data_IF_353195737523
#
_entry.id   IF_353195737523
#
_cell.length_a   1.000
_cell.length_b   1.000
_cell.length_c   1.000
_cell.angle_alpha   90.00
_cell.angle_beta   90.00
_cell.angle_gamma   90.00
#
_symmetry.space_group_name_H-M   'P 1'
#
loop_
_entity.id
_entity.type
_entity.pdbx_description
1 polymer ?
#
# COMPACT_ATOMS: atom_id res chain seq x y z
N UNK A 1 20.33 -45.71 -10.40
CA UNK A 1 21.22 -46.72 -9.62
C UNK A 1 23.00 -45.49 -9.63
N UNK A 2 23.03 -44.46 -8.32
CA UNK A 2 24.20 -44.58 -7.83
C UNK A 2 23.94 -44.04 -6.63
N UNK A 3 24.49 -44.57 -4.97
CA UNK A 3 23.73 -43.57 -4.08
C UNK A 3 25.64 -43.00 -3.22
N UNK A 4 25.88 -41.89 -2.91
CA UNK A 4 26.63 -41.25 -2.03
C UNK A 4 25.58 -40.42 -0.90
N UNK A 5 26.02 -40.95 0.40
CA UNK A 5 25.67 -40.58 1.72
C UNK A 5 27.03 -40.09 2.35
N UNK A 6 27.01 -38.42 2.92
CA UNK A 6 27.59 -37.93 3.97
C UNK A 6 27.22 -37.17 4.49
N UNK A 7 26.95 -36.99 5.81
CA UNK A 7 27.62 -37.52 7.07
C UNK A 7 27.28 -36.18 7.93
N UNK A 8 26.22 -36.70 8.80
CA UNK A 8 25.91 -35.58 10.22
C UNK A 8 27.34 -35.16 10.84
N UNK A 9 27.32 -33.94 11.55
CA UNK A 9 27.94 -33.70 12.77
C UNK A 9 27.19 -32.12 13.68
N UNK A 10 26.43 -33.00 14.64
CA UNK A 10 26.05 -31.68 15.04
C UNK A 10 26.97 -31.62 16.64
N UNK A 11 27.21 -30.26 16.61
CA UNK A 11 27.97 -30.25 17.74
C UNK A 11 26.64 -28.68 18.68
N UNK A 12 26.32 -29.75 19.74
CA UNK A 12 25.38 -28.67 21.06
C UNK A 12 26.95 -28.48 21.55
N UNK A 13 26.86 -27.44 21.97
CA UNK A 13 27.70 -27.10 23.38
C UNK A 13 26.39 -26.35 23.67
N UNK A 14 25.91 -26.81 25.52
CA UNK A 14 25.31 -26.20 26.49
C UNK A 14 26.02 -25.77 27.42
N UNK A 15 26.09 -24.72 27.73
CA UNK A 15 27.13 -23.93 28.96
C UNK A 15 26.11 -23.20 30.03
N UNK A 16 25.39 -24.02 30.77
CA UNK A 16 24.56 -22.97 31.78
C UNK A 16 25.68 -22.85 33.01
N UNK A 17 25.73 -21.42 33.83
CA UNK A 17 26.30 -20.92 34.42
C UNK A 17 25.13 -19.87 35.30
N UNK A 18 24.48 -20.21 36.28
CA UNK A 18 23.86 -19.73 37.34
C UNK A 18 25.39 -19.46 38.18
N UNK A 19 25.04 -18.11 39.24
CA UNK A 19 25.50 -17.70 40.33
C UNK A 19 25.16 -15.78 40.31
N UNK A 20 25.15 -15.31 41.18
CA UNK A 20 24.24 -15.16 42.60
C UNK A 20 23.93 -14.15 42.74
N UNK A 21 22.75 -13.88 43.51
CA UNK A 21 22.16 -12.54 43.76
C UNK A 21 22.91 -12.14 45.32
N UNK A 22 23.08 -10.57 45.18
CA UNK A 22 23.69 -10.05 45.95
C UNK A 22 22.70 -9.43 46.59
N UNK A 23 22.08 -9.42 48.12
CA UNK A 23 21.26 -8.49 48.79
C UNK A 23 22.35 -8.31 49.65
N UNK A 24 22.34 -6.32 49.36
CA UNK A 24 22.92 -6.22 50.59
C UNK A 24 21.61 -5.26 50.85
N UNK A 25 21.83 -5.79 52.18
CA UNK A 25 20.77 -5.23 52.99
C UNK A 25 21.99 -4.33 54.45
N UNK A 26 21.51 -2.83 54.41
CA UNK A 26 21.53 -2.06 55.76
C UNK A 26 21.50 -0.97 55.56
N UNK A 27 20.36 -0.46 56.32
CA UNK A 27 19.93 -0.34 57.33
C UNK A 27 20.62 1.30 58.09
N UNK A 28 19.35 2.40 58.10
CA UNK A 28 19.66 3.02 59.52
C UNK A 28 19.84 4.51 58.51
N UNK A 29 19.06 5.40 58.84
CA UNK A 29 18.79 6.71 60.06
C UNK A 29 19.31 7.73 58.84
N UNK A 30 18.14 8.91 58.23
CA UNK A 30 18.06 10.10 58.07
C UNK A 30 19.06 10.95 57.95
N UNK A 31 19.14 12.20 57.06
CA UNK A 31 18.90 13.32 57.17
C UNK A 31 18.34 13.92 55.72
N UNK A 32 17.68 15.00 55.81
CA UNK A 32 16.81 15.33 54.67
C UNK A 32 17.39 16.12 53.65
N UNK A 33 17.50 15.89 52.16
CA UNK A 33 18.01 16.20 51.31
C UNK A 33 16.56 16.50 50.26
N UNK A 34 16.36 17.22 49.67
CA UNK A 34 15.66 18.02 48.42
C UNK A 34 16.57 17.56 47.50
N UNK A 35 16.32 16.14 46.43
CA UNK A 35 16.65 16.34 44.85
C UNK A 35 15.18 15.87 44.42
N UNK A 36 14.59 16.85 43.81
CA UNK A 36 13.12 16.35 42.88
C UNK A 36 14.10 16.12 41.62
N UNK A 37 14.63 15.03 41.65
CA UNK A 37 14.88 13.86 40.28
C UNK A 37 13.68 13.86 39.77
N UNK A 38 13.29 14.23 38.62
CA UNK A 38 12.63 13.77 37.28
C UNK A 38 12.57 12.73 37.08
N UNK A 39 11.38 11.71 37.54
CA UNK A 39 10.79 10.80 37.04
C UNK A 39 10.62 10.74 35.71
N UNK A 40 11.67 10.34 34.65
CA UNK A 40 11.06 9.92 33.68
C UNK A 40 9.95 9.53 33.45
N UNK A 41 8.96 9.67 33.42
CA UNK A 41 7.57 8.87 33.09
C UNK A 41 7.93 7.95 31.88
N UNK A 42 8.60 6.93 32.19
CA UNK A 42 8.16 6.37 30.76
C UNK A 42 6.58 5.60 30.75
N UNK A 43 6.16 6.80 30.05
CA UNK A 43 4.69 6.56 29.67
C UNK A 43 5.01 5.15 28.99
N UNK A 44 4.13 4.36 28.98
CA UNK A 44 3.45 3.22 27.87
C UNK A 44 3.54 3.75 26.55
N UNK A 45 3.77 3.29 25.92
CA UNK A 45 3.65 3.53 24.38
C UNK A 45 1.88 3.55 24.13
N UNK A 46 1.66 4.74 23.43
CA UNK A 46 -0.08 4.76 23.20
C UNK A 46 -0.72 3.66 23.09
N UNK A 47 -0.36 2.74 21.97
CA UNK A 47 -1.03 1.46 21.50
C UNK A 47 -0.36 0.44 22.28
N UNK A 48 0.51 0.49 23.72
CA UNK A 48 1.29 -0.60 23.92
C UNK A 48 0.61 -2.22 23.98
N UNK A 49 1.03 -3.69 23.30
CA UNK A 49 0.60 -4.47 23.45
C UNK A 49 -0.47 -4.83 22.26
N UNK A 50 -1.38 -3.43 21.61
CA UNK A 50 -2.74 -3.46 21.01
C UNK A 50 -2.57 -4.44 20.13
N UNK A 51 -3.20 -5.46 19.34
CA UNK A 51 -3.00 -5.64 18.09
C UNK A 51 -3.97 -5.40 17.17
N UNK A 52 -2.94 -4.86 15.85
CA UNK A 52 -3.83 -4.27 14.59
C UNK A 52 -3.29 -5.28 13.52
N UNK A 53 -4.86 -5.65 12.56
CA UNK A 53 -4.36 -6.22 11.65
C UNK A 53 -5.07 -5.27 10.28
N UNK A 54 -3.85 -4.91 9.35
CA UNK A 54 -4.50 -3.78 8.37
C UNK A 54 -4.69 -4.66 7.15
N UNK A 55 -5.41 -4.20 6.46
CA UNK A 55 -6.32 -4.99 5.33
C UNK A 55 -5.71 -4.20 3.96
N UNK A 56 -5.03 -4.76 3.20
CA UNK A 56 -4.12 -5.03 1.83
C UNK A 56 -4.67 -5.21 0.68
N UNK A 57 -4.50 -4.33 -0.57
CA UNK A 57 -5.27 -4.94 -1.71
C UNK A 57 -3.85 -5.70 -2.46
N UNK A 58 -4.38 -6.45 -3.20
CA UNK A 58 -3.22 -7.49 -3.52
C UNK A 58 -2.62 -6.25 -4.65
N UNK A 59 -0.95 -6.48 -4.80
CA UNK A 59 -0.34 -5.91 -5.85
C UNK A 59 -1.10 -4.26 -6.31
N UNK A 60 -1.24 -3.40 -5.25
CA UNK A 60 -1.46 -2.16 -5.75
C UNK A 60 -0.41 -1.50 -4.39
N UNK A 61 0.63 -0.65 -5.41
CA UNK A 61 1.67 -0.29 -4.64
C UNK A 61 1.44 1.01 -3.79
N UNK A 62 0.76 1.71 -4.31
CA UNK A 62 0.21 2.97 -3.83
C UNK A 62 -0.18 2.39 -1.99
N UNK A 63 -1.22 1.49 -2.02
CA UNK A 63 -1.99 1.17 -1.01
C UNK A 63 -1.13 -0.12 -0.27
N UNK A 64 -0.17 -0.55 -0.93
CA UNK A 64 0.94 -1.38 -0.31
C UNK A 64 2.34 -0.24 0.86
N UNK A 65 2.47 0.49 -0.41
CA UNK A 65 3.30 1.27 0.32
C UNK A 65 2.64 1.98 1.72
N UNK A 66 1.61 2.96 1.78
CA UNK A 66 0.60 3.38 2.92
C UNK A 66 1.16 2.24 3.77
N UNK A 67 0.10 1.24 3.24
CA UNK A 67 0.01 -0.02 4.84
C UNK A 67 1.20 -0.27 4.85
N UNK A 68 2.29 -0.13 4.54
CA UNK A 68 3.53 -0.70 5.38
C UNK A 68 4.05 0.38 5.94
N UNK A 69 4.27 1.73 5.59
CA UNK A 69 4.23 3.11 6.48
C UNK A 69 4.06 3.01 7.59
N UNK A 70 2.32 2.83 7.67
CA UNK A 70 1.46 2.76 8.44
C UNK A 70 1.96 1.38 9.72
N UNK A 71 2.22 0.59 9.24
CA UNK A 71 2.54 -0.53 10.04
C UNK A 71 3.97 0.05 10.77
N UNK A 72 4.86 0.58 9.92
CA UNK A 72 5.80 1.15 10.86
C UNK A 72 5.48 1.82 12.47
N UNK A 73 5.06 2.57 11.50
CA UNK A 73 3.95 4.22 12.48
C UNK A 73 3.41 3.38 13.77
N UNK A 74 2.48 2.44 13.70
CA UNK A 74 1.81 1.58 14.61
C UNK A 74 2.79 0.86 15.24
N UNK A 75 3.92 0.11 14.77
CA UNK A 75 4.92 -0.54 15.64
C UNK A 75 5.67 0.30 16.79
N UNK A 76 5.86 1.82 16.10
CA UNK A 76 6.52 2.62 17.14
C UNK A 76 6.11 2.91 17.96
N UNK A 77 5.02 2.98 17.68
CA UNK A 77 3.69 3.09 18.79
C UNK A 77 3.53 1.96 19.41
N UNK A 78 4.29 1.40 19.86
CA UNK A 78 4.04 -0.30 20.05
C UNK A 78 3.10 -1.31 20.26
N UNK A 79 2.08 -1.27 18.96
CA UNK A 79 1.35 -1.84 18.47
C UNK A 79 2.25 -3.36 17.41
N UNK A 80 1.32 -4.61 17.82
CA UNK A 80 1.06 -5.53 17.14
C UNK A 80 0.98 -5.68 15.82
N UNK A 81 1.79 -5.03 14.71
CA UNK A 81 1.09 -5.14 13.36
C UNK A 81 0.99 -6.43 12.39
N UNK A 82 -0.10 -6.90 11.78
CA UNK A 82 -0.24 -7.82 10.91
C UNK A 82 -1.07 -7.48 9.39
N UNK A 83 -0.77 -7.78 8.32
CA UNK A 83 -1.30 -7.58 7.60
C UNK A 83 -1.91 -9.25 6.86
N UNK A 84 -2.91 -8.24 5.78
CA UNK A 84 -4.00 -9.28 5.35
C UNK A 84 -4.31 -8.67 4.25
N UNK A 85 -3.41 -9.77 2.93
CA UNK A 85 -3.70 -9.02 1.20
C UNK A 85 -4.94 -10.22 0.99
N UNK A 86 -5.42 -9.63 0.48
CA UNK A 86 -7.00 -9.88 -0.65
C UNK A 86 -7.28 -8.95 -1.63
N UNK A 87 -8.02 -9.49 -2.68
CA UNK A 87 -8.80 -8.38 -4.03
C UNK A 87 -9.70 -7.19 -2.67
N UNK A 88 -9.72 -6.28 -3.42
CA UNK A 88 -10.93 -5.24 -2.63
C UNK A 88 -12.07 -5.68 -2.56
N UNK A 89 -13.01 -6.37 -2.46
CA UNK A 89 -14.18 -6.56 -2.32
C UNK A 89 -13.66 -7.50 -0.82
N UNK A 90 -13.15 -8.48 -0.78
CA UNK A 90 -12.48 -9.42 0.43
C UNK A 90 -12.15 -8.42 1.55
N UNK A 91 -11.71 -7.25 1.40
CA UNK A 91 -10.98 -6.54 2.11
C UNK A 91 -11.50 -5.79 2.47
N UNK A 92 -12.71 -4.96 1.81
CA UNK A 92 -13.63 -4.35 2.17
C UNK A 92 -14.55 -4.65 3.28
N UNK A 93 -15.63 -6.15 3.03
CA UNK A 93 -15.80 -6.71 3.85
C UNK A 93 -15.17 -7.22 5.14
N UNK A 94 -14.01 -7.13 5.40
CA UNK A 94 -13.33 -7.83 6.43
C UNK A 94 -13.11 -6.70 7.10
N UNK A 95 -12.91 -5.35 6.52
CA UNK A 95 -12.75 -4.26 7.76
C UNK A 95 -14.23 -3.71 8.34
N UNK A 96 -15.66 -4.11 7.08
CA UNK A 96 -16.59 -4.11 7.61
C UNK A 96 -17.27 -5.20 8.76
N UNK A 97 -16.43 -6.18 8.85
CA UNK A 97 -16.99 -7.33 9.95
C UNK A 97 -16.19 -6.98 10.84
N UNK A 98 -15.16 -5.92 10.87
CA UNK A 98 -14.32 -6.15 12.36
C UNK A 98 -13.02 -7.25 12.01
N UNK A 99 -12.80 -7.77 10.99
CA UNK A 99 -11.58 -8.78 10.96
C UNK A 99 -10.83 -8.19 10.69
N UNK A 100 -10.25 -7.47 9.93
CA UNK A 100 -9.45 -6.03 9.55
C UNK A 100 -9.82 -4.81 10.72
N UNK A 101 -8.83 -3.76 11.28
CA UNK A 101 -9.38 -2.93 11.65
C UNK A 101 -9.13 -1.54 10.90
N UNK A 102 -8.16 -1.53 9.46
CA UNK A 102 -7.73 -0.79 8.74
C UNK A 102 -7.52 -0.96 7.59
N UNK A 103 -7.40 -0.15 6.38
CA UNK A 103 -7.35 -0.11 5.42
C UNK A 103 -6.67 0.96 4.34
N UNK A 104 -6.03 1.07 3.77
CA UNK A 104 -5.55 2.70 3.56
C UNK A 104 -5.42 2.65 1.63
N UNK A 105 -6.62 1.94 1.27
CA UNK A 105 -6.43 1.94 -0.53
C UNK A 105 -8.26 2.41 -1.22
N UNK A 106 -8.57 2.90 0.14
CA UNK A 106 -9.85 3.11 -0.51
C UNK A 106 -10.18 4.99 -1.78
N UNK A 107 -10.02 3.92 -3.27
CA UNK A 107 -10.12 4.78 -4.06
C UNK A 107 -11.76 5.54 -4.67
N UNK A 108 -12.13 6.51 -4.46
CA UNK A 108 -13.46 7.42 -4.41
C UNK A 108 -13.38 8.62 -5.20
N UNK A 109 -14.32 8.77 -6.18
CA UNK A 109 -15.57 8.15 -5.99
C UNK A 109 -15.96 6.78 -6.78
N UNK A 110 -15.73 6.63 -7.90
CA UNK A 110 -16.06 5.64 -8.75
C UNK A 110 -15.42 4.59 -8.91
N UNK A 111 -14.08 4.20 -8.61
CA UNK A 111 -13.36 3.16 -8.64
C UNK A 111 -14.07 2.32 -7.62
N UNK A 112 -14.11 2.61 -6.55
CA UNK A 112 -14.96 1.63 -5.10
C UNK A 112 -16.05 1.87 -5.26
N UNK A 113 -16.84 2.47 -5.70
CA UNK A 113 -18.55 3.34 -5.75
C UNK A 113 -19.37 1.86 -4.82
N UNK A 114 -18.84 0.72 -5.80
CA UNK A 114 -20.01 -0.11 -5.39
C UNK A 114 -19.68 -0.80 -4.14
N UNK A 115 -18.49 -0.72 -3.50
CA UNK A 115 -17.79 -1.49 -2.09
C UNK A 115 -18.22 -0.36 -1.26
N UNK A 116 -17.76 0.73 -1.56
CA UNK A 116 -18.18 1.87 -0.57
C UNK A 116 -20.26 1.77 -0.51
N UNK A 117 -20.67 2.45 -1.08
CA UNK A 117 -22.19 2.06 -1.27
C UNK A 117 -22.94 1.36 -0.31
N UNK A 118 -21.67 -0.21 -0.69
CA UNK A 118 -22.25 -1.64 0.29
C UNK A 118 -21.81 -1.34 1.74
N UNK A 119 -20.63 -0.91 2.08
CA UNK A 119 -20.21 -0.72 3.34
C UNK A 119 -20.20 0.25 3.85
N UNK A 120 -20.24 1.63 3.85
CA UNK A 120 -20.26 3.01 4.23
C UNK A 120 -20.97 3.30 5.49
N UNK A 121 -22.05 2.35 5.76
CA UNK A 121 -22.41 2.40 7.16
C UNK A 121 -22.01 1.42 8.26
N UNK A 122 -20.95 0.78 7.70
CA UNK A 122 -20.34 -0.19 8.58
C UNK A 122 -19.06 -0.33 8.75
N UNK A 123 -18.10 0.89 8.15
CA UNK A 123 -17.04 1.55 8.26
C UNK A 123 -17.00 2.94 9.09
N UNK A 124 -15.36 2.92 9.06
CA UNK A 124 -15.26 4.87 9.27
C UNK A 124 -14.60 5.10 8.37
N UNK A 125 -14.78 6.22 7.70
CA UNK A 125 -13.66 6.92 6.59
C UNK A 125 -13.15 7.84 7.94
N UNK A 126 -11.72 7.65 7.78
CA UNK A 126 -10.73 8.16 8.58
C UNK A 126 -10.21 9.16 7.43
N UNK A 127 -10.53 9.43 6.13
CA UNK A 127 -10.73 10.58 5.78
C UNK A 127 -9.46 10.39 4.53
N UNK A 128 -9.11 11.45 3.63
CA UNK A 128 -8.09 11.22 2.42
C UNK A 128 -6.84 11.29 2.46
N UNK A 129 -5.96 10.50 2.50
CA UNK A 129 -4.69 11.01 2.60
C UNK A 129 -3.40 11.52 1.21
N UNK A 130 -4.76 11.16 0.12
CA UNK A 130 -3.97 11.44 -1.41
C UNK A 130 -5.15 11.80 -2.24
N UNK A 131 -4.54 13.07 -2.72
CA UNK A 131 -6.03 13.77 -3.82
C UNK A 131 -6.28 13.61 -5.54
N UNK A 132 -4.97 12.85 -5.82
CA UNK A 132 -4.08 13.24 -7.20
C UNK A 132 -3.97 11.82 -7.65
N UNK A 133 -5.49 11.26 -7.60
CA UNK A 133 -5.02 10.03 -8.36
C UNK A 133 -6.27 9.61 -9.54
N UNK A 134 -5.34 9.96 -10.35
CA UNK A 134 -5.84 9.38 -11.83
C UNK A 134 -5.92 8.53 -12.57
N UNK A 135 -6.81 7.67 -12.92
CA UNK A 135 -7.41 6.41 -13.78
C UNK A 135 -6.56 6.79 -14.67
N UNK A 136 -5.85 5.68 -15.45
CA UNK A 136 -4.88 5.55 -16.80
C UNK A 136 -5.45 4.24 -18.02
N UNK A 137 -5.01 5.15 -18.96
CA UNK A 137 -4.62 3.93 -19.65
C UNK A 137 -3.66 4.27 -20.64
N UNK A 138 -2.45 3.29 -20.24
CA UNK A 138 -1.07 3.31 -20.66
C UNK A 138 -0.92 2.60 -22.00
N UNK A 139 0.06 3.19 -22.47
CA UNK A 139 1.23 2.41 -24.03
C UNK A 139 2.36 2.78 -24.01
N UNK A 140 3.48 1.61 -24.83
CA UNK A 140 4.53 2.41 -25.08
C UNK A 140 4.80 3.45 -25.46
N UNK A 141 6.27 4.41 -24.73
CA UNK A 141 6.35 5.68 -25.03
C UNK A 141 6.22 5.81 -26.62
N UNK A 142 6.66 5.06 -26.93
CA UNK A 142 6.50 5.35 -28.84
C UNK A 142 5.59 4.53 -29.63
N UNK A 143 4.64 4.16 -28.86
CA UNK A 143 3.13 3.57 -29.51
C UNK A 143 2.88 4.84 -30.86
N UNK A 144 1.77 4.49 -31.83
CA UNK A 144 1.54 5.01 -33.28
C UNK A 144 0.45 5.77 -32.81
N UNK A 145 -0.52 5.82 -31.47
CA UNK A 145 -1.06 6.73 -31.12
C UNK A 145 -1.31 7.46 -30.17
N UNK A 146 -2.31 8.53 -29.90
CA UNK A 146 -2.18 9.93 -29.07
C UNK A 146 -3.37 9.85 -27.91
N UNK A 147 -4.10 9.12 -28.56
CA UNK A 147 -5.84 9.49 -27.94
C UNK A 147 -6.49 8.23 -27.75
N UNK A 148 -7.08 7.59 -26.63
CA UNK A 148 -7.86 6.18 -27.01
C UNK A 148 -9.12 6.85 -27.81
N UNK A 149 -9.60 7.26 -28.27
CA UNK A 149 -10.20 7.41 -30.23
C UNK A 149 -9.57 6.77 -31.14
N UNK A 150 -8.34 6.58 -31.21
CA UNK A 150 -7.45 5.99 -32.13
C UNK A 150 -7.28 4.77 -31.88
N UNK A 151 -7.33 4.53 -31.08
CA UNK A 151 -7.07 2.52 -30.51
C UNK A 151 -7.79 1.50 -31.30
N UNK A 152 -9.08 2.00 -31.45
CA UNK A 152 -10.06 1.28 -31.75
C UNK A 152 -9.76 0.67 -33.63
N UNK A 153 -8.88 1.93 -34.52
CA UNK A 153 -8.68 1.28 -35.42
C UNK A 153 -7.23 0.85 -35.61
N UNK A 154 -6.16 1.26 -34.60
CA UNK A 154 -5.04 0.51 -34.62
C UNK A 154 -4.93 -0.49 -33.77
N UNK A 155 -6.18 -1.40 -33.61
CA UNK A 155 -6.20 -3.09 -32.29
C UNK A 155 -5.30 -3.79 -32.65
N UNK A 156 -5.35 -3.97 -34.13
CA UNK A 156 -4.11 -4.85 -34.85
C UNK A 156 -3.10 -4.95 -34.53
N UNK A 157 -2.89 -3.70 -34.35
CA UNK A 157 -0.76 -3.20 -33.73
C UNK A 157 -0.56 -3.31 -31.87
N UNK A 158 -1.91 -3.67 -31.58
CA UNK A 158 -2.10 -4.33 -30.22
C UNK A 158 -2.56 -5.49 -29.63
N UNK A 159 -2.20 -6.42 -30.90
CA UNK A 159 -2.78 -7.63 -31.10
C UNK A 159 -4.00 -8.06 -30.53
N UNK A 160 -5.36 -6.80 -30.54
CA UNK A 160 -6.63 -6.51 -30.41
C UNK A 160 -7.29 -7.03 -28.66
N UNK A 161 -6.30 -6.41 -27.99
CA UNK A 161 -6.58 -6.83 -26.51
C UNK A 161 -6.06 -5.61 -25.80
N UNK A 162 -6.23 -5.40 -24.88
CA UNK A 162 -6.39 -4.13 -23.18
C UNK A 162 -5.77 -5.31 -22.13
N UNK A 163 -4.32 -5.18 -22.09
CA UNK A 163 -3.97 -5.56 -20.50
C UNK A 163 -4.35 -5.05 -19.56
N UNK A 164 -5.44 -6.13 -18.66
CA UNK A 164 -6.17 -5.57 -17.63
C UNK A 164 -5.66 -5.99 -16.47
N UNK A 165 -5.76 -5.28 -15.10
CA UNK A 165 -5.41 -6.35 -14.11
C UNK A 165 -6.50 -6.90 -13.33
N UNK A 166 -6.87 -7.27 -12.00
CA UNK A 166 -7.60 -7.91 -11.50
C UNK A 166 -9.25 -7.68 -11.73
N UNK A 167 -9.86 -8.50 -11.79
CA UNK A 167 -11.59 -8.99 -12.67
C UNK A 167 -12.15 -8.07 -11.21
N UNK A 168 -11.81 -7.84 -9.87
CA UNK A 168 -11.87 -7.62 -8.66
C UNK A 168 -11.87 -6.18 -8.54
N UNK A 169 -11.27 -5.49 -9.26
CA UNK A 169 -10.51 -3.71 -9.43
C UNK A 169 -11.84 -2.90 -10.27
N UNK A 170 -12.06 -1.55 -9.50
CA UNK A 170 -12.60 -0.37 -10.09
C UNK A 170 -12.20 -0.06 -11.52
N UNK A 171 -10.91 0.01 -11.72
CA UNK A 171 -10.74 0.15 -13.06
C UNK A 171 -11.09 -0.82 -14.38
N UNK A 172 -10.73 -2.45 -13.72
CA UNK A 172 -11.22 -3.11 -14.61
C UNK A 172 -12.36 -3.04 -15.41
N UNK A 173 -13.56 -2.83 -14.14
CA UNK A 173 -15.05 -2.57 -14.20
C UNK A 173 -15.20 -1.12 -14.92
N UNK A 174 -14.37 -0.17 -14.60
CA UNK A 174 -14.80 1.15 -15.37
C UNK A 174 -14.40 0.98 -16.72
N UNK A 175 -13.24 0.40 -17.20
CA UNK A 175 -12.87 0.19 -18.68
C UNK A 175 -13.42 -0.73 -19.68
N UNK A 176 -14.46 -2.18 -18.76
CA UNK A 176 -15.51 -2.23 -19.46
C UNK A 176 -16.54 -1.73 -19.65
N UNK A 177 -16.93 -0.83 -18.47
CA UNK A 177 -18.33 -0.61 -18.63
C UNK A 177 -18.35 0.77 -19.00
N UNK A 178 -17.69 1.13 -19.00
CA UNK A 178 -17.20 3.21 -19.63
C UNK A 178 -16.37 3.24 -20.90
N UNK A 179 -14.76 2.67 -20.46
CA UNK A 179 -13.58 3.09 -21.73
C UNK A 179 -14.56 2.61 -23.06
N UNK A 180 -14.29 0.93 -23.26
CA UNK A 180 -14.53 0.39 -23.95
C UNK A 180 -16.12 0.63 -25.06
N UNK A 181 -17.42 1.14 -24.69
CA UNK A 181 -18.07 1.45 -24.68
C UNK A 181 -18.25 2.49 -25.76
N UNK A 182 -17.57 3.59 -24.48
CA UNK A 182 -17.61 4.97 -25.26
C UNK A 182 -16.70 4.98 -26.56
N UNK A 183 -15.38 4.38 -26.41
CA UNK A 183 -14.78 4.47 -27.77
C UNK A 183 -15.05 3.40 -28.39
N UNK A 184 -15.87 2.68 -28.81
CA UNK A 184 -16.13 1.87 -29.41
C UNK A 184 -15.13 0.31 -29.78
N UNK A 185 -14.48 0.09 -28.85
CA UNK A 185 -13.42 -0.76 -28.65
C UNK A 185 -14.47 -2.22 -28.75
N UNK A 186 -14.92 -2.24 -29.30
CA UNK A 186 -15.67 -3.64 -29.09
C UNK A 186 -14.91 -5.07 -29.95
N UNK A 187 -13.74 -4.71 -30.84
CA UNK A 187 -12.71 -5.24 -31.50
C UNK A 187 -11.79 -5.39 -30.66
N UNK A 188 -11.26 -4.76 -29.42
CA UNK A 188 -10.24 -5.14 -28.51
C UNK A 188 -11.24 -6.22 -27.38
N UNK A 189 -9.78 -7.10 -26.92
CA UNK A 189 -10.54 -8.37 -25.75
C UNK A 189 -10.02 -7.25 -24.67
N UNK A 190 -10.47 -6.79 -23.42
CA UNK A 190 -9.98 -6.84 -22.48
C UNK A 190 -9.76 -8.00 -21.58
N UNK A 191 -8.05 -7.93 -21.57
CA UNK A 191 -7.74 -9.33 -20.54
C UNK A 191 -7.46 -9.37 -19.21
N UNK A 192 -8.61 -9.41 -18.20
CA UNK A 192 -8.46 -9.66 -16.88
C UNK A 192 -7.46 -10.07 -16.38
N UNK A 193 -6.57 -9.94 -15.39
CA UNK A 193 -5.59 -10.77 -14.67
C UNK A 193 -5.34 -10.41 -13.48
N UNK A 194 -4.01 -10.01 -13.33
CA UNK A 194 -3.32 -9.50 -12.43
C UNK A 194 -2.53 -8.12 -12.44
N UNK A 195 -2.29 -7.14 -11.45
CA UNK A 195 -1.34 -5.98 -11.33
C UNK A 195 -0.11 -7.08 -11.99
N UNK A 196 0.75 -7.59 -11.17
CA UNK A 196 2.24 -8.43 -11.10
C UNK A 196 2.05 -9.22 -12.84
N UNK A 197 1.01 -9.60 -13.02
CA UNK A 197 0.82 -10.40 -14.37
C UNK A 197 0.44 -9.23 -15.76
N UNK A 198 -0.12 -8.09 -15.09
CA UNK A 198 -0.03 -6.83 -16.54
C UNK A 198 1.13 -6.59 -16.56
N UNK A 199 2.09 -5.84 -15.17
CA UNK A 199 3.48 -5.74 -15.49
C UNK A 199 4.21 -6.39 -16.17
N UNK A 200 4.62 -7.56 -15.52
CA UNK A 200 5.19 -8.76 -16.87
C UNK A 200 4.92 -8.34 -17.84
N UNK A 201 3.43 -8.70 -18.59
CA UNK A 201 3.36 -8.16 -19.76
C UNK A 201 4.14 -7.28 -20.53
N UNK A 202 3.09 -6.41 -19.67
CA UNK A 202 3.91 -4.99 -19.94
C UNK A 202 5.74 -5.05 -20.60
N UNK A 203 6.23 -5.02 -19.82
CA UNK A 203 7.95 -5.37 -19.69
C UNK A 203 8.45 -6.25 -20.58
N UNK A 204 7.38 -7.76 -20.96
CA UNK A 204 7.53 -8.81 -22.27
C UNK A 204 7.46 -7.93 -23.30
N UNK A 205 6.48 -7.38 -23.53
CA UNK A 205 6.27 -6.60 -24.90
C UNK A 205 7.17 -5.18 -25.26
N UNK A 206 7.89 -4.56 -24.41
CA UNK A 206 8.63 -3.58 -24.56
C UNK A 206 9.64 -4.11 -24.55
N UNK A 207 10.16 -5.30 -24.06
CA UNK A 207 11.84 -6.10 -24.30
C UNK A 207 11.96 -6.19 -25.24
N UNK A 208 10.62 -7.25 -26.39
CA UNK A 208 10.45 -7.14 -27.67
C UNK A 208 9.95 -6.30 -29.24
N UNK A 209 10.07 -4.80 -28.57
CA UNK A 209 9.39 -3.90 -28.90
C UNK A 209 8.13 -4.11 -29.99
N UNK A 210 7.30 -4.72 -28.99
CA UNK A 210 5.94 -4.67 -29.74
C UNK A 210 4.70 -3.66 -28.67
N UNK A 211 4.05 -2.97 -29.57
CA UNK A 211 2.91 -2.37 -28.82
C UNK A 211 2.03 -2.99 -27.92
N UNK A 212 1.96 -1.97 -26.93
CA UNK A 212 1.37 -3.02 -26.00
C UNK A 212 0.27 -1.62 -25.29
N UNK A 213 -1.09 -2.25 -24.87
CA UNK A 213 -1.94 -1.08 -24.07
C UNK A 213 -2.56 -1.79 -22.89
N UNK A 214 -2.35 -1.43 -21.86
CA UNK A 214 -2.39 -1.46 -20.31
C UNK A 214 -2.90 -0.67 -19.33
N UNK A 215 -4.24 -1.54 -18.78
CA UNK A 215 -4.93 -0.36 -17.99
C UNK A 215 -3.69 -0.28 -16.61
N UNK A 216 -3.72 1.43 -15.77
CA UNK A 216 -2.92 1.59 -15.11
C UNK A 216 -3.74 2.86 -14.48
N UNK A 217 -2.69 3.44 -13.33
CA UNK A 217 -3.29 4.46 -12.80
C UNK A 217 -2.07 5.24 -12.35
N UNK A 218 -1.91 6.72 -11.76
CA UNK A 218 -1.41 7.21 -11.04
C UNK A 218 -1.26 7.83 -9.23
N UNK A 219 -0.42 7.73 -8.37
CA UNK A 219 1.08 7.78 -8.59
C UNK A 219 1.30 6.21 -8.88
N UNK A 220 2.29 5.71 -9.83
CA UNK A 220 2.21 4.38 -10.01
C UNK A 220 4.45 4.25 -10.78
N UNK A 221 5.19 3.35 -9.29
CA UNK A 221 6.03 3.42 -10.01
C UNK A 221 6.77 3.26 -11.56
N UNK A 222 5.50 2.41 -11.96
CA UNK A 222 5.90 1.82 -13.68
C UNK A 222 6.03 3.21 -14.66
N UNK A 223 5.91 4.08 -14.05
CA UNK A 223 6.09 5.17 -15.22
C UNK A 223 7.44 5.60 -14.76
N UNK A 224 8.14 5.07 -13.90
CA UNK A 224 9.53 5.56 -14.05
C UNK A 224 10.69 4.62 -14.00
N UNK A 225 10.21 3.07 -14.90
CA UNK A 225 10.75 1.95 -14.49
C UNK A 225 10.28 1.68 -16.05
N UNK A 226 9.46 2.17 -16.90
CA UNK A 226 9.58 1.88 -17.90
C UNK A 226 8.86 3.02 -19.23
N UNK A 227 9.71 2.80 -20.19
CA UNK A 227 9.33 3.92 -21.12
C UNK A 227 7.78 4.09 -21.62
N UNK A 228 7.01 4.39 -20.87
CA UNK A 228 5.57 4.47 -21.26
C UNK A 228 4.71 5.61 -20.72
N UNK A 229 3.53 6.32 -21.71
CA UNK A 229 2.82 7.00 -21.77
C UNK A 229 1.36 7.15 -21.63
N UNK A 230 0.51 7.62 -21.15
CA UNK A 230 -0.46 7.81 -21.25
C UNK A 230 -1.33 7.96 -22.00
N UNK A 231 -2.70 7.55 -22.86
CA UNK A 231 -3.53 7.67 -23.54
C UNK A 231 -4.30 9.06 -23.21
N UNK A 232 -4.36 10.19 -23.83
CA UNK A 232 -5.56 11.40 -23.80
C UNK A 232 -7.16 10.32 -23.51
N UNK A 233 -7.77 11.06 -22.78
CA UNK A 233 -9.19 10.56 -22.46
C UNK A 233 -10.22 12.06 -22.76
N UNK A 234 -10.24 12.05 -24.05
CA UNK A 234 -11.13 13.26 -24.66
C UNK A 234 -12.91 13.62 -24.78
N UNK A 235 -13.19 11.90 -23.92
CA UNK A 235 -14.79 11.97 -23.62
C UNK A 235 -14.81 11.65 -21.83
N UNK A 236 -13.64 11.61 -21.15
CA UNK A 236 -13.41 11.53 -19.44
C UNK A 236 -13.91 10.04 -19.24
N UNK A 237 -13.77 9.40 -19.97
CA UNK A 237 -14.29 7.97 -19.74
C UNK A 237 -13.89 7.02 -18.54
N UNK A 238 -12.48 7.37 -18.25
CA UNK A 238 -11.97 7.04 -16.65
C UNK A 238 -12.80 7.91 -15.51
N UNK A 239 -12.98 8.97 -15.78
CA UNK A 239 -13.37 9.74 -14.45
C UNK A 239 -12.08 11.18 -14.35
N UNK A 240 -12.46 12.30 -13.80
CA UNK A 240 -11.58 12.90 -12.91
C UNK A 240 -10.34 12.83 -11.77
N UNK A 241 -9.48 12.82 -11.93
CA UNK A 241 -9.04 12.03 -10.64
C UNK A 241 -9.16 11.63 -9.23
N UNK A 242 -8.63 10.99 -8.65
CA UNK A 242 -9.79 10.26 -7.65
C UNK A 242 -8.91 10.81 -6.52
N UNK A 243 -9.99 10.55 -4.95
CA UNK A 243 -9.21 10.47 -3.73
C UNK A 243 -9.41 9.40 -3.20
N UNK A 244 -7.70 9.17 -2.50
CA UNK A 244 -7.51 7.45 -1.73
C UNK A 244 -7.19 8.06 -0.72
N UNK A 245 -9.04 7.27 0.62
CA UNK A 245 -8.79 7.09 1.51
C UNK A 245 -8.41 6.08 2.48
N UNK A 246 -8.19 6.05 3.74
CA UNK A 246 -8.17 5.85 4.72
C UNK A 246 -9.74 5.13 5.35
N UNK A 247 -9.59 3.83 5.51
CA UNK A 247 -10.89 3.42 6.37
C UNK A 247 -10.62 2.27 7.04
N UNK A 248 -11.81 2.75 8.30
CA UNK A 248 -11.38 1.37 9.72
C UNK A 248 -12.46 0.46 9.74
N UNK A 249 -12.66 -0.11 10.47
CA UNK A 249 -13.50 -0.99 11.32
C UNK A 249 -14.80 -0.02 11.71
N UNK A 250 -15.87 -0.16 12.37
CA UNK A 250 -16.28 0.50 13.51
C UNK A 250 -16.01 -0.11 14.83
N UNK A 251 -15.83 1.36 15.33
CA UNK A 251 -15.46 1.71 16.77
C UNK A 251 -14.07 1.85 16.50
N UNK A 252 -13.11 1.59 15.65
CA UNK A 252 -11.33 1.78 15.93
C UNK A 252 -11.64 3.33 16.23
N UNK A 253 -11.98 4.11 15.80
CA UNK A 253 -11.33 5.70 16.80
C UNK A 253 -11.81 5.75 18.21
N UNK A 254 -12.84 4.74 18.47
CA UNK A 254 -13.36 4.31 19.90
C UNK A 254 -11.83 3.81 20.30
N UNK A 255 -11.32 2.69 20.25
CA UNK A 255 -10.39 1.31 20.62
C UNK A 255 -8.91 2.00 20.24
N UNK A 256 -8.85 2.85 19.04
CA UNK A 256 -7.42 3.52 19.03
C UNK A 256 -7.15 5.16 18.50
N UNK A 257 -7.81 5.57 19.18
CA UNK A 257 -7.95 7.30 19.40
C UNK A 257 -6.54 8.18 18.95
N UNK A 258 -5.41 7.74 19.32
CA UNK A 258 -4.35 8.46 18.97
C UNK A 258 -3.71 7.76 17.68
N UNK A 259 -4.04 6.43 17.22
CA UNK A 259 -3.76 6.18 15.78
C UNK A 259 -4.95 6.89 14.58
N UNK A 260 -6.05 7.02 15.29
CA UNK A 260 -7.05 7.04 14.48
C UNK A 260 -7.10 8.72 13.55
N UNK A 261 -6.62 9.31 15.03
CA UNK A 261 -6.10 11.17 14.84
C UNK A 261 -5.01 10.90 13.90
N UNK A 262 -3.75 10.58 14.24
CA UNK A 262 -2.66 10.76 13.41
C UNK A 262 -3.44 10.14 12.08
N UNK A 263 -3.95 9.22 11.63
CA UNK A 263 -4.76 8.58 10.09
C UNK A 263 -5.44 9.83 9.64
N UNK A 264 -5.99 10.47 10.37
CA UNK A 264 -7.05 11.59 10.05
C UNK A 264 -6.11 13.29 9.29
N UNK A 265 -4.66 12.99 9.86
CA UNK A 265 -3.63 13.63 9.55
C UNK A 265 -2.58 13.77 8.34
N UNK A 266 -2.97 12.54 7.83
CA UNK A 266 -2.20 11.61 7.26
C UNK A 266 -2.29 12.61 5.81
N UNK A 267 -1.47 12.89 5.14
CA UNK A 267 -1.36 13.35 3.63
C UNK A 267 0.09 12.92 2.93
N UNK A 268 -0.31 12.44 1.78
CA UNK A 268 1.27 12.27 0.87
C UNK A 268 1.05 13.10 0.14
N UNK A 269 2.02 13.91 -0.51
CA UNK A 269 2.30 14.28 -2.17
C UNK A 269 2.73 13.47 -3.20
N UNK A 270 2.73 13.52 -4.16
CA UNK A 270 3.06 13.01 -5.74
C UNK A 270 4.02 12.80 -5.09
N UNK A 271 5.24 13.12 -4.83
CA UNK A 271 6.59 13.90 -4.89
C UNK A 271 6.90 12.23 -3.79
N UNK A 272 6.51 12.66 -2.40
CA UNK A 272 6.33 11.43 -1.45
C UNK A 272 6.13 9.89 -1.27
N UNK A 273 4.79 10.08 -2.30
CA UNK A 273 4.11 8.79 -2.60
C UNK A 273 5.26 8.17 -3.72
N UNK A 274 5.57 8.92 -4.68
CA UNK A 274 6.49 8.50 -5.98
C UNK A 274 7.77 7.59 -5.35
N UNK A 275 8.52 8.61 -4.35
CA UNK A 275 9.93 7.90 -4.37
C UNK A 275 9.73 7.30 -2.63
N UNK A 276 8.39 6.46 -2.19
CA UNK A 276 8.35 5.70 -1.40
C UNK A 276 8.40 4.47 -2.45
N UNK A 277 7.53 4.36 -3.04
CA UNK A 277 7.13 3.31 -4.27
C UNK A 277 8.36 2.94 -4.75
N UNK A 278 9.16 4.26 -5.11
CA UNK A 278 10.34 3.61 -5.96
C UNK A 278 11.83 2.77 -5.14
N UNK A 279 11.45 3.50 -3.94
CA UNK A 279 12.57 2.68 -3.02
C UNK A 279 12.11 1.20 -3.06
N UNK A 280 10.93 0.89 -2.33
CA UNK A 280 9.89 -0.32 -2.29
C UNK A 280 10.00 -1.10 -3.79
N UNK A 281 9.51 -0.86 -4.72
CA UNK A 281 9.10 -1.81 -5.99
C UNK A 281 10.53 -2.15 -6.82
N UNK A 282 10.97 -0.66 -7.01
CA UNK A 282 11.93 -0.34 -8.28
C UNK A 282 13.42 -0.48 -7.90
N UNK A 283 13.61 -0.13 -6.36
CA UNK A 283 15.16 -0.32 -5.70
C UNK A 283 15.31 -1.56 -5.08
N UNK A 284 14.25 -2.01 -4.51
CA UNK A 284 14.20 -3.28 -3.63
C UNK A 284 13.39 -4.25 -3.82
N UNK A 285 13.16 -4.13 -5.26
CA UNK A 285 12.20 -4.99 -6.12
C UNK A 285 10.90 -5.83 -5.42
N UNK A 286 10.08 -5.26 -4.47
CA UNK A 286 9.13 -5.33 -3.48
C UNK A 286 9.09 -6.25 -2.95
N UNK A 287 10.05 -6.64 -2.47
CA UNK A 287 10.35 -8.26 -1.34
C UNK A 287 10.56 -7.32 -0.12
N UNK A 288 11.13 -6.48 0.16
CA UNK A 288 11.22 -6.08 1.27
C UNK A 288 10.67 -4.65 2.23
N UNK A 289 9.62 -4.50 1.96
CA UNK A 289 8.69 -3.20 1.98
C UNK A 289 9.03 -2.93 3.43
N UNK A 290 9.19 -3.51 4.77
CA UNK A 290 9.57 -3.09 6.00
C UNK A 290 10.90 -2.18 5.93
N UNK A 291 12.09 -2.72 5.52
CA UNK A 291 13.39 -2.19 5.46
C UNK A 291 13.30 -0.62 4.63
N UNK A 292 12.30 -0.79 3.20
CA UNK A 292 12.39 -0.19 2.13
C UNK A 292 11.51 1.45 2.82
N UNK A 293 10.46 1.35 3.64
CA UNK A 293 10.17 2.24 4.78
C UNK A 293 11.22 2.81 5.49
N UNK A 294 11.52 1.95 6.10
CA UNK A 294 12.67 2.40 7.15
C UNK A 294 14.00 3.50 6.41
N UNK A 295 13.98 2.92 5.16
CA UNK A 295 15.23 3.76 4.10
C UNK A 295 14.59 4.79 3.91
N UNK A 296 13.76 5.25 3.72
CA UNK A 296 12.75 6.23 3.00
C UNK A 296 12.57 6.91 4.40
N UNK A 297 12.25 6.91 5.69
CA UNK A 297 12.05 7.16 6.42
C UNK A 297 13.43 8.17 7.20
N UNK A 298 14.56 7.52 6.50
CA UNK A 298 16.19 8.22 6.65
C UNK A 298 16.32 9.61 5.97
N UNK A 299 15.41 9.12 4.61
CA UNK A 299 16.09 10.24 3.81
C UNK A 299 14.53 11.56 4.43
N UNK A 300 13.54 11.12 4.92
CA UNK A 300 12.23 11.94 5.16
C UNK A 300 11.70 11.61 6.67
N UNK A 301 13.20 12.53 7.26
CA UNK A 301 13.22 12.15 9.14
C UNK A 301 12.04 13.01 9.75
N UNK A 302 11.87 14.26 9.32
CA UNK A 302 9.94 14.92 10.27
C UNK A 302 9.17 14.34 9.52
N UNK A 303 8.61 13.24 8.58
CA UNK A 303 7.66 12.90 8.16
C UNK A 303 6.45 11.93 8.91
N UNK A 304 7.43 11.22 10.25
CA UNK A 304 6.38 10.85 11.41
C UNK A 304 6.24 12.09 12.27
N UNK A 305 6.51 13.19 11.96
CA UNK A 305 6.35 13.96 13.38
C UNK A 305 5.13 14.96 12.75
N UNK A 306 5.43 14.84 11.45
CA UNK A 306 4.28 15.73 10.57
C UNK A 306 2.86 14.93 11.04
N UNK A 307 2.84 13.53 10.40
CA UNK A 307 1.67 13.10 10.99
C UNK A 307 1.19 12.80 11.76
N UNK A 308 1.75 12.75 13.00
CA UNK A 308 1.74 12.69 14.59
C UNK A 308 1.47 14.27 15.32
N UNK A 309 1.59 15.38 14.65
CA UNK A 309 1.35 16.71 15.31
C UNK A 309 0.21 17.16 14.54
N UNK A 310 -0.43 16.84 12.84
CA UNK A 310 -0.96 17.40 12.17
C UNK A 310 -0.44 18.84 11.69
N UNK A 311 0.92 18.86 11.64
CA UNK A 311 1.50 20.35 10.96
C UNK A 311 1.94 19.69 9.35
N UNK A 312 1.25 20.10 8.35
CA UNK A 312 1.86 20.14 7.14
C UNK A 312 2.43 21.48 6.83
#
# INVERSE_FOLDING_TARGET
MRISKFGRSARLIAGAAASALVLAACGGGGDAGDDGGQGQGGGESPLQGKDVTIGVFSGWEEGIAASYLWGHILEDAGANVSYETADPGPVYAGVAQGQFDVSFDAWLPATHEDYWAEHKDSIEDLGVWYDNAPLTIAVNEDAPIQSLEELGEHADEFGGQIVGIEPGAGLTRITKEQVIPQYGLDNMKLVESSTPAMLAELQGAIDRGENVVVTLWRPHWAYDAFPIRDLEDPKNALGDPEEIHAFARQGFSEDFPEAAQWIKNFTMTDEQLSSLEKIMFFENDGEKNAESVEQWLQDNPDFIDSVKSGQQ
#
